data_IF_744725861834
#
_entry.id   IF_744725861834
#
_cell.length_a   1.000
_cell.length_b   1.000
_cell.length_c   1.000
_cell.angle_alpha   90.00
_cell.angle_beta   90.00
_cell.angle_gamma   90.00
#
_symmetry.space_group_name_H-M   'P 1'
#
loop_
_entity.id
_entity.type
_entity.pdbx_description
1 polymer ?
#
# COMPACT_ATOMS: atom_id res chain seq x y z
N UNK A 1 -8.61 15.95 -5.67
CA UNK A 1 -10.01 16.53 -5.15
C UNK A 1 -10.65 15.65 -3.54
N UNK A 2 -10.83 16.53 -2.81
CA UNK A 2 -11.00 15.90 -1.40
C UNK A 2 -13.12 15.73 -1.31
N UNK A 3 -12.95 14.75 -1.25
CA UNK A 3 -14.06 13.99 -0.99
C UNK A 3 -14.13 13.44 0.67
N UNK A 4 -15.27 14.41 1.60
CA UNK A 4 -15.21 14.05 3.26
C UNK A 4 -15.09 12.96 3.44
N UNK A 5 -13.92 12.85 4.12
CA UNK A 5 -13.05 11.38 4.56
C UNK A 5 -14.05 10.78 5.51
N UNK A 6 -14.06 9.40 4.98
CA UNK A 6 -14.17 8.15 6.12
C UNK A 6 -14.21 7.21 5.42
N UNK A 7 -15.19 6.83 4.22
CA UNK A 7 -14.53 5.87 3.52
C UNK A 7 -14.50 5.65 1.87
N UNK A 8 -13.71 4.84 1.52
CA UNK A 8 -14.06 5.03 -0.16
C UNK A 8 -15.49 4.72 -0.92
N UNK A 9 -15.62 5.35 -1.92
CA UNK A 9 -16.74 5.23 -2.28
C UNK A 9 -16.49 4.41 -4.07
N UNK A 10 -17.35 3.58 -4.69
CA UNK A 10 -17.34 3.27 -5.88
C UNK A 10 -16.45 3.66 -7.23
N UNK A 11 -16.67 4.65 -6.95
CA UNK A 11 -15.50 5.86 -8.16
C UNK A 11 -14.02 6.29 -7.77
N UNK A 12 -14.06 6.05 -6.17
CA UNK A 12 -12.79 5.63 -5.79
C UNK A 12 -11.98 4.63 -6.07
N UNK A 13 -12.99 3.65 -6.09
CA UNK A 13 -12.43 2.23 -6.61
C UNK A 13 -11.94 2.38 -7.49
N UNK A 14 -12.92 2.55 -9.04
CA UNK A 14 -12.64 2.93 -10.39
C UNK A 14 -11.25 3.58 -10.77
N UNK A 15 -11.38 4.61 -9.87
CA UNK A 15 -10.10 5.55 -10.22
C UNK A 15 -8.45 4.47 -10.52
N UNK A 16 -8.50 3.63 -9.32
CA UNK A 16 -7.53 2.66 -9.04
C UNK A 16 -7.48 1.89 -10.36
N UNK A 17 -8.40 1.74 -11.26
CA UNK A 17 -8.07 1.01 -12.66
C UNK A 17 -7.16 1.74 -13.81
N UNK A 18 -5.86 0.37 -13.84
CA UNK A 18 -4.55 0.88 -14.44
C UNK A 18 -5.28 1.02 -16.23
N UNK A 19 -6.38 0.58 -16.47
CA UNK A 19 -6.96 1.01 -17.79
C UNK A 19 -6.85 2.38 -17.73
N UNK A 20 -7.54 3.17 -16.68
CA UNK A 20 -7.68 4.80 -17.15
C UNK A 20 -6.16 5.70 -16.58
N UNK A 21 -5.18 4.82 -16.15
CA UNK A 21 -4.26 5.39 -15.45
C UNK A 21 -3.53 5.64 -17.30
N UNK A 22 -2.89 6.89 -17.39
CA UNK A 22 -2.35 7.61 -18.74
C UNK A 22 -1.02 7.41 -18.25
N UNK A 23 -0.43 7.13 -17.15
CA UNK A 23 1.16 7.46 -16.52
C UNK A 23 2.21 6.40 -17.55
N UNK A 24 1.70 5.27 -17.67
CA UNK A 24 2.34 4.06 -18.61
C UNK A 24 2.78 4.66 -20.54
N UNK A 25 1.71 6.15 -20.50
CA UNK A 25 2.40 6.70 -21.58
C UNK A 25 3.61 7.80 -21.70
N UNK A 26 3.68 8.00 -20.72
CA UNK A 26 5.17 8.99 -20.41
C UNK A 26 6.32 8.32 -19.37
N UNK A 27 5.79 6.87 -19.57
CA UNK A 27 6.86 5.93 -18.80
C UNK A 27 8.47 5.80 -19.72
N UNK A 28 8.43 6.26 -21.43
CA UNK A 28 9.31 6.56 -22.18
C UNK A 28 10.02 7.39 -21.92
N UNK A 29 9.89 8.48 -21.69
CA UNK A 29 10.21 9.72 -21.04
C UNK A 29 10.81 9.84 -19.64
N UNK A 30 10.63 9.04 -19.30
CA UNK A 30 11.52 8.89 -17.79
C UNK A 30 11.25 7.23 -17.39
N UNK A 31 12.78 6.64 -17.54
CA UNK A 31 13.41 5.06 -17.47
C UNK A 31 13.84 4.68 -15.95
N UNK A 32 13.57 5.66 -15.27
CA UNK A 32 13.41 5.79 -14.06
C UNK A 32 12.61 4.90 -12.54
N UNK A 33 11.51 4.63 -12.87
CA UNK A 33 10.57 4.95 -12.23
C UNK A 33 9.52 3.92 -12.90
N UNK A 34 9.59 2.84 -12.73
CA UNK A 34 8.44 1.62 -13.10
C UNK A 34 7.80 1.42 -12.02
N UNK A 35 6.88 2.15 -11.06
CA UNK A 35 5.89 2.27 -10.12
C UNK A 35 5.25 1.07 -10.47
N UNK A 36 5.75 0.01 -9.18
CA UNK A 36 4.82 -1.31 -9.21
C UNK A 36 3.87 -0.79 -8.26
N UNK A 37 2.52 -1.00 -8.66
CA UNK A 37 1.02 -0.39 -7.55
C UNK A 37 0.79 -1.81 -7.24
N UNK A 38 0.45 -2.26 -5.74
CA UNK A 38 -0.24 -3.45 -5.59
C UNK A 38 -1.51 -2.71 -5.16
N UNK A 39 -2.32 -3.70 -4.57
CA UNK A 39 -3.43 -2.97 -3.59
C UNK A 39 -4.33 -4.62 -3.22
N UNK A 40 -4.28 -4.80 -2.05
CA UNK A 40 -5.14 -5.88 -1.32
C UNK A 40 -6.34 -5.25 -0.24
N UNK A 41 -7.24 -5.84 0.42
CA UNK A 41 -8.40 -5.59 0.86
C UNK A 41 -7.82 -6.31 2.45
N UNK A 42 -7.78 -5.50 3.78
CA UNK A 42 -8.01 -5.77 4.94
C UNK A 42 -8.53 -5.62 5.98
N UNK A 43 -8.77 -6.48 7.17
CA UNK A 43 -9.72 -6.17 8.37
C UNK A 43 -8.54 -5.66 9.24
N UNK A 44 -7.70 -5.50 8.97
CA UNK A 44 -6.74 -4.72 10.06
C UNK A 44 -7.16 -3.60 10.68
N UNK A 45 -6.35 -3.05 11.36
CA UNK A 45 -6.55 -1.91 11.79
C UNK A 45 -5.20 -1.23 11.43
N UNK A 46 -5.13 0.03 11.00
CA UNK A 46 -3.92 0.60 10.41
C UNK A 46 -2.82 0.78 11.34
N UNK A 47 -3.18 0.70 12.92
CA UNK A 47 -1.82 0.27 13.45
C UNK A 47 -1.12 -0.79 13.74
N UNK A 48 -1.96 -2.00 13.48
CA UNK A 48 -1.72 -3.66 13.35
C UNK A 48 -0.73 -3.70 11.88
N UNK A 49 -1.48 -3.19 10.75
CA UNK A 49 -0.24 -2.92 9.63
C UNK A 49 0.65 -2.42 9.67
N UNK A 50 0.53 -1.15 10.54
CA UNK A 50 1.93 -0.11 10.70
C UNK A 50 2.96 -1.00 11.36
N UNK A 51 2.62 -1.99 12.54
CA UNK A 51 3.67 -2.88 13.35
C UNK A 51 4.05 -4.05 11.64
N UNK A 52 3.11 -4.98 11.74
CA UNK A 52 3.77 -5.87 10.43
C UNK A 52 4.83 -5.47 9.62
N UNK A 53 4.11 -4.07 9.10
CA UNK A 53 4.82 -3.01 7.94
C UNK A 53 6.54 -2.77 8.88
N UNK A 54 6.61 -2.12 10.06
CA UNK A 54 7.04 -2.09 10.49
C UNK A 54 8.71 -3.02 11.19
N UNK A 55 8.13 -4.27 11.71
CA UNK A 55 9.13 -5.58 11.90
C UNK A 55 9.95 -5.78 10.11
N UNK A 56 8.92 -6.17 9.31
CA UNK A 56 9.58 -6.47 8.07
C UNK A 56 10.63 -5.14 7.41
N UNK A 57 10.49 -3.94 8.04
CA UNK A 57 11.20 -3.19 7.66
C UNK A 57 12.39 -2.69 8.53
N UNK A 58 12.26 -3.48 9.56
CA UNK A 58 13.24 -3.25 10.64
C UNK A 58 14.47 -4.32 9.85
N UNK A 59 14.01 -5.54 9.47
CA UNK A 59 14.97 -7.08 8.98
C UNK A 59 15.26 -6.21 7.37
N UNK A 60 14.99 -5.69 6.91
CA UNK A 60 14.87 -5.35 5.24
C UNK A 60 16.03 -4.28 5.74
N UNK A 61 16.15 -3.39 6.53
CA UNK A 61 17.40 -2.18 6.73
C UNK A 61 16.99 -0.80 6.33
N UNK A 62 15.10 -0.90 6.12
CA UNK A 62 14.66 0.50 6.21
C UNK A 62 13.94 0.86 6.85
N UNK A 63 13.80 2.07 6.69
CA UNK A 63 13.53 3.22 7.72
C UNK A 63 12.45 3.63 7.71
N UNK A 64 10.98 2.92 8.62
CA UNK A 64 9.46 3.25 7.96
C UNK A 64 8.99 4.64 9.11
N UNK A 65 8.24 5.66 7.90
CA UNK A 65 8.05 6.68 8.67
C UNK A 65 6.27 6.88 8.09
N UNK A 66 5.63 7.29 9.41
CA UNK A 66 4.21 7.76 9.97
C UNK A 66 4.16 8.76 9.39
N UNK A 67 2.97 9.16 8.78
CA UNK A 67 2.23 10.64 7.80
C UNK A 67 1.04 10.29 8.14
N UNK A 68 0.30 10.70 9.81
CA UNK A 68 -0.69 10.64 10.22
C UNK A 68 -0.82 8.52 10.70
N UNK A 69 -2.23 8.78 10.84
CA UNK A 69 -2.48 7.03 10.92
C UNK A 69 -2.70 6.15 9.57
N UNK A 70 -2.46 6.60 8.49
CA UNK A 70 -3.65 6.15 7.47
C UNK A 70 -2.35 6.06 6.02
N UNK A 71 -1.11 6.31 6.39
CA UNK A 71 0.10 6.41 5.14
C UNK A 71 1.36 6.40 5.66
N UNK A 72 1.94 5.21 5.20
CA UNK A 72 3.80 4.96 5.75
C UNK A 72 4.59 5.13 4.63
N UNK A 73 5.65 5.45 4.83
CA UNK A 73 6.87 5.36 3.43
C UNK A 73 7.92 4.83 4.35
N UNK A 74 8.43 4.06 3.43
CA UNK A 74 9.73 2.93 3.95
C UNK A 74 11.06 3.70 3.04
N UNK A 75 11.81 3.97 3.53
CA UNK A 75 13.39 4.80 2.81
C UNK A 75 14.35 3.89 3.42
N UNK A 76 15.21 3.92 2.40
CA UNK A 76 16.56 3.34 2.17
C UNK A 76 17.80 4.12 2.96
N UNK A 77 18.69 3.71 3.51
CA UNK A 77 19.62 4.06 4.24
C UNK A 77 20.30 5.80 3.04
N UNK A 78 19.85 5.80 1.69
CA UNK A 78 20.64 7.25 1.73
C UNK A 78 18.97 8.00 1.45
N UNK A 79 18.01 7.50 2.49
CA UNK A 79 16.51 8.35 2.33
C UNK A 79 15.90 8.36 0.84
N UNK A 80 16.84 7.44 0.18
CA UNK A 80 16.01 7.49 -1.32
C UNK A 80 14.25 6.61 -0.92
N UNK A 81 13.12 6.78 -1.52
CA UNK A 81 12.23 6.33 -1.08
C UNK A 81 11.30 5.00 -1.51
N UNK A 82 11.39 3.70 -1.06
CA UNK A 82 11.46 1.97 -1.98
C UNK A 82 9.72 1.94 -1.86
N UNK A 83 9.63 2.46 -0.92
CA UNK A 83 7.81 1.95 -0.64
C UNK A 83 6.97 3.34 -0.21
N UNK A 84 5.92 3.80 -1.01
CA UNK A 84 4.70 3.99 -0.11
C UNK A 84 3.26 3.68 -0.12
N UNK A 85 3.22 3.45 1.20
CA UNK A 85 1.89 2.88 1.34
C UNK A 85 0.18 3.79 1.83
N UNK A 86 -0.69 3.41 1.49
CA UNK A 86 -1.37 4.30 1.87
C UNK A 86 -2.88 3.13 2.19
N UNK A 87 -3.12 3.74 3.36
CA UNK A 87 -4.73 2.56 3.83
C UNK A 87 -5.73 3.59 3.62
N UNK A 88 -6.74 3.45 3.35
CA UNK A 88 -8.27 3.69 2.56
C UNK A 88 -9.66 3.08 3.46
N UNK A 89 -10.21 3.23 3.82
CA UNK A 89 -11.26 2.85 4.62
C UNK A 89 -11.99 2.29 3.92
N UNK A 90 -12.92 1.10 3.43
CA UNK A 90 -13.27 0.91 2.60
C UNK A 90 -14.82 0.71 3.26
N UNK A 91 -14.96 0.05 4.36
CA UNK A 91 -16.36 -0.49 5.10
C UNK A 91 -16.37 0.22 6.50
N UNK A 92 -16.91 -0.38 7.79
CA UNK A 92 -16.66 -0.18 9.11
C UNK A 92 -15.57 -1.11 9.36
N UNK A 93 -15.69 -2.32 8.64
CA UNK A 93 -14.38 -3.15 9.56
C UNK A 93 -13.65 -3.94 8.27
N UNK A 94 -13.40 -3.26 6.93
CA UNK A 94 -12.56 -3.21 5.66
C UNK A 94 -11.84 -2.23 5.42
N UNK A 95 -10.60 -1.95 4.96
CA UNK A 95 -9.44 -1.20 4.54
C UNK A 95 -9.08 -1.69 3.33
N UNK A 96 -8.97 -0.74 2.21
CA UNK A 96 -8.08 -0.80 1.02
C UNK A 96 -6.21 -0.40 1.44
N UNK A 97 -5.62 -1.26 1.26
CA UNK A 97 -3.98 -1.20 0.78
C UNK A 97 -3.62 -0.65 -0.22
N UNK A 98 -3.12 0.54 -0.62
CA UNK A 98 -2.20 0.81 -1.82
C UNK A 98 -1.12 0.97 -1.39
N UNK A 99 -0.18 0.00 -2.07
CA UNK A 99 1.42 0.00 -2.08
C UNK A 99 2.00 0.66 -3.28
N UNK A 100 2.68 1.37 -3.60
CA UNK A 100 3.50 1.65 -4.38
C UNK A 100 4.85 1.54 -4.20
N UNK A 101 5.87 0.84 -4.96
CA UNK A 101 7.16 0.24 -4.98
C UNK A 101 8.06 0.37 -5.90
N UNK A 102 8.87 0.53 -5.93
CA UNK A 102 10.28 0.83 -7.23
C UNK A 102 11.13 -0.35 -7.01
N UNK A 103 11.39 -1.09 -8.03
CA UNK A 103 12.26 -2.22 -8.08
C UNK A 103 11.74 -3.64 -7.78
N UNK A 104 10.91 -3.85 -7.56
CA UNK A 104 10.35 -4.55 -6.88
C UNK A 104 10.20 -5.15 -5.46
N UNK A 105 10.96 -4.10 -4.69
CA UNK A 105 10.68 -4.14 -3.52
C UNK A 105 10.05 -4.75 -2.47
N UNK A 106 8.82 -4.42 -3.12
CA UNK A 106 7.32 -4.74 -2.28
C UNK A 106 7.13 -5.98 -2.61
N UNK A 107 6.90 -7.04 -3.64
CA UNK A 107 7.00 -7.90 -4.23
C UNK A 107 7.90 -9.08 -3.49
N UNK A 108 9.32 -8.79 -3.22
CA UNK A 108 10.15 -9.69 -3.29
C UNK A 108 10.25 -9.26 -1.74
N UNK A 109 10.47 -8.83 -1.23
CA UNK A 109 10.77 -8.77 0.24
C UNK A 109 9.55 -8.37 1.53
N UNK A 110 8.72 -7.55 0.55
CA UNK A 110 7.47 -7.47 2.00
C UNK A 110 6.30 -8.50 1.68
N UNK A 111 5.45 -8.74 0.53
CA UNK A 111 4.43 -9.59 0.17
C UNK A 111 5.18 -11.12 0.72
N UNK A 112 5.83 -11.88 0.71
CA UNK A 112 5.74 -13.11 1.27
C UNK A 112 5.43 -13.09 3.18
N UNK A 113 5.55 -12.13 3.98
CA UNK A 113 5.88 -12.18 5.44
C UNK A 113 4.51 -10.91 5.52
N UNK A 114 3.67 -10.57 4.80
CA UNK A 114 2.53 -9.80 4.84
C UNK A 114 0.96 -10.74 4.25
N UNK A 115 1.22 -11.80 4.26
CA UNK A 115 -0.29 -12.47 3.79
C UNK A 115 -1.21 -12.69 5.26
N UNK A 116 -1.15 -12.79 6.18
CA UNK A 116 -1.53 -12.61 7.43
C UNK A 116 -2.65 -11.06 7.26
N UNK A 117 -2.30 -9.99 6.51
CA UNK A 117 -3.24 -8.98 6.20
C UNK A 117 -4.37 -9.05 5.19
N UNK A 118 -4.31 -9.95 4.60
CA UNK A 118 -5.02 -10.15 3.07
C UNK A 118 -6.29 -10.58 3.79
N UNK A 119 -7.25 -9.65 4.06
CA UNK A 119 -8.46 -10.46 4.02
C UNK A 119 -8.54 -11.94 3.66
N UNK A 120 -9.29 -12.67 4.01
CA UNK A 120 -9.92 -13.81 3.59
C UNK A 120 -11.26 -14.25 4.13
N UNK A 121 -12.28 -13.50 3.39
CA UNK A 121 -13.53 -14.71 4.13
C UNK A 121 -14.15 -15.59 4.18
N UNK A 122 -13.17 -16.36 3.96
CA UNK A 122 -13.46 -17.73 4.71
C UNK A 122 -12.92 -18.37 6.20
N UNK A 123 -11.81 -17.34 6.34
CA UNK A 123 -11.79 -17.52 8.15
C UNK A 123 -12.51 -16.69 9.08
N UNK A 124 -13.88 -15.88 8.59
CA UNK A 124 -14.85 -15.91 9.22
C UNK A 124 -15.76 -16.15 9.80
N UNK A 125 -15.70 -17.45 9.97
CA UNK A 125 -17.13 -18.43 10.15
C UNK A 125 -16.62 -18.78 11.69
N UNK A 126 -17.58 -18.17 12.70
CA UNK A 126 -17.70 -18.34 14.13
C UNK A 126 -19.23 -18.05 14.35
#
# INVERSE_FOLDING_TARGET
MNPTTDSLNAFDIISFSRGIDLSDLFESFDKSVAVESDRFITGETPENIATKIGEVAEEEKLTMTKQGDWKLNLEGPSGKLFVGIEIYRLTESLAVVEVRSYEGVWEKRFQPHLNTLIYNPETSID
#
